data_IF_152883971209
#
_entry.id   IF_152883971209
#
_cell.length_a   1.000
_cell.length_b   1.000
_cell.length_c   1.000
_cell.angle_alpha   90.00
_cell.angle_beta   90.00
_cell.angle_gamma   90.00
#
_symmetry.space_group_name_H-M   'P 1'
#
loop_
_entity.id
_entity.type
_entity.pdbx_description
1 polymer ?
#
# COMPACT_ATOMS: atom_id res chain seq x y z
N UNK A 1 18.35 -16.20 16.20
CA UNK A 1 17.35 -16.54 17.10
C UNK A 1 15.78 -16.81 15.96
N UNK A 2 15.56 -18.05 16.88
CA UNK A 2 14.18 -18.65 15.81
C UNK A 2 12.98 -17.53 16.36
N UNK A 3 12.76 -16.52 15.56
CA UNK A 3 11.50 -16.20 15.59
C UNK A 3 10.26 -16.75 15.89
N UNK A 4 9.43 -16.72 16.96
CA UNK A 4 8.58 -17.85 17.32
C UNK A 4 7.00 -17.36 17.05
N UNK A 5 6.78 -17.68 15.28
CA UNK A 5 5.66 -17.26 14.15
C UNK A 5 4.31 -17.43 15.19
N UNK A 6 3.96 -17.40 16.42
CA UNK A 6 2.87 -17.38 17.33
C UNK A 6 2.21 -16.18 17.57
N UNK A 7 3.37 -15.32 17.25
CA UNK A 7 3.37 -13.81 18.05
C UNK A 7 3.31 -12.79 17.33
N UNK A 8 2.30 -11.80 17.49
CA UNK A 8 1.78 -10.85 16.67
C UNK A 8 2.87 -9.55 17.37
N UNK A 9 3.63 -9.13 15.95
CA UNK A 9 4.47 -8.25 15.90
C UNK A 9 3.79 -6.92 15.18
N UNK A 10 3.02 -6.93 14.83
CA UNK A 10 2.68 -5.88 14.29
C UNK A 10 1.18 -6.12 14.11
N UNK A 11 0.00 -5.17 14.36
CA UNK A 11 -1.33 -4.07 13.77
C UNK A 11 -1.56 -2.89 13.02
N UNK A 12 -2.32 -3.04 12.08
CA UNK A 12 -3.11 -2.31 11.41
C UNK A 12 -4.42 -2.12 11.47
N UNK A 13 -5.16 -0.50 11.47
CA UNK A 13 -6.52 -0.32 10.94
C UNK A 13 -6.10 1.08 10.90
N UNK A 14 -6.86 0.55 9.37
CA UNK A 14 -6.75 2.04 8.67
C UNK A 14 -8.28 2.20 8.05
N UNK A 15 -8.51 3.42 7.46
CA UNK A 15 -9.85 3.72 6.47
C UNK A 15 -9.65 5.00 5.98
N UNK A 16 -10.77 6.03 4.91
CA UNK A 16 -10.61 6.95 5.08
C UNK A 16 -11.81 6.95 3.42
N UNK A 17 -11.89 7.97 2.62
CA UNK A 17 -12.61 8.54 1.68
C UNK A 17 -11.77 9.02 0.45
N UNK A 18 -12.35 8.46 -0.55
CA UNK A 18 -11.88 8.85 -1.95
C UNK A 18 -13.03 9.28 -2.85
N UNK A 19 -12.65 10.71 -3.20
CA UNK A 19 -13.45 10.84 -4.62
C UNK A 19 -12.98 11.53 -5.98
N UNK A 20 -13.65 10.97 -6.79
CA UNK A 20 -13.36 10.86 -8.01
C UNK A 20 -13.74 11.94 -9.01
N UNK A 21 -12.87 12.93 -9.23
CA UNK A 21 -13.98 14.26 -9.24
C UNK A 21 -13.57 14.57 -11.06
N UNK A 22 -12.99 13.85 -11.71
CA UNK A 22 -12.73 13.61 -13.28
C UNK A 22 -12.18 11.99 -13.65
N UNK A 23 -12.68 11.65 -14.34
CA UNK A 23 -11.96 9.89 -15.22
C UNK A 23 -10.58 10.24 -14.64
N UNK A 24 -10.67 8.88 -14.10
CA UNK A 24 -8.99 8.34 -14.25
C UNK A 24 -8.19 9.82 -12.86
N UNK A 25 -8.97 10.50 -12.18
CA UNK A 25 -8.23 10.97 -11.20
C UNK A 25 -9.16 11.07 -10.01
N UNK A 26 -8.50 10.67 -8.74
CA UNK A 26 -8.87 10.66 -7.76
C UNK A 26 -8.05 11.40 -6.38
N UNK A 27 -8.69 11.74 -5.39
CA UNK A 27 -7.95 12.25 -4.11
C UNK A 27 -8.64 11.29 -3.21
N UNK A 28 -7.60 10.99 -2.01
CA UNK A 28 -8.14 10.20 -1.09
C UNK A 28 -7.62 10.94 0.43
N UNK A 29 -8.48 11.00 0.89
CA UNK A 29 -8.09 11.46 2.73
C UNK A 29 -8.62 10.02 3.75
N UNK A 30 -7.07 9.81 4.27
CA UNK A 30 -7.23 8.35 4.94
C UNK A 30 -6.96 9.10 6.45
N UNK A 31 -6.80 8.33 7.46
CA UNK A 31 -6.22 8.11 8.58
C UNK A 31 -6.16 6.38 9.11
N UNK A 32 -4.81 5.81 9.73
CA UNK A 32 -4.90 4.92 10.73
C UNK A 32 -3.87 4.95 11.46
N UNK A 33 -4.76 3.55 12.38
CA UNK A 33 -3.73 3.56 13.57
C UNK A 33 -2.74 2.17 13.37
N UNK A 34 -1.74 1.72 14.39
CA UNK A 34 -0.61 1.07 14.03
C UNK A 34 -0.10 0.45 15.58
N UNK A 35 0.16 -0.45 15.48
CA UNK A 35 0.95 -0.63 16.85
C UNK A 35 1.89 -1.57 16.78
N UNK A 36 3.21 -1.40 16.86
CA UNK A 36 4.52 -2.42 17.01
C UNK A 36 3.99 -3.06 18.23
N UNK A 37 4.40 -4.81 18.30
CA UNK A 37 4.78 -4.92 19.41
C UNK A 37 6.42 -5.32 19.91
N UNK A 38 6.79 -5.71 21.05
CA UNK A 38 7.84 -5.94 21.43
C UNK A 38 7.91 -6.68 23.02
N UNK A 39 7.93 -7.98 23.10
CA UNK A 39 7.94 -9.22 24.35
C UNK A 39 6.09 -9.23 24.43
N UNK A 40 5.35 -9.35 23.90
CA UNK A 40 4.33 -8.72 23.67
C UNK A 40 3.67 -7.52 24.41
N UNK A 41 3.67 -6.93 24.38
CA UNK A 41 3.87 -5.42 24.77
C UNK A 41 3.94 -4.39 23.68
N UNK A 42 2.63 -3.58 23.67
CA UNK A 42 3.13 -2.40 22.66
C UNK A 42 4.38 -1.72 23.35
N UNK A 43 5.01 -1.79 22.07
CA UNK A 43 6.17 -0.84 22.17
C UNK A 43 6.04 0.50 21.57
N UNK A 44 5.24 0.36 20.63
CA UNK A 44 5.55 1.90 19.93
C UNK A 44 3.72 2.10 19.05
N UNK A 45 3.43 3.04 19.16
CA UNK A 45 1.74 3.42 18.51
C UNK A 45 2.13 4.41 17.52
N UNK A 46 1.28 4.02 16.53
CA UNK A 46 1.25 5.27 15.41
C UNK A 46 0.25 6.12 15.01
N UNK A 47 -0.20 6.98 15.37
CA UNK A 47 -1.51 7.58 14.09
C UNK A 47 -0.69 8.19 13.18
N UNK A 48 -2.15 7.99 11.79
CA UNK A 48 -1.22 8.70 10.71
C UNK A 48 -2.68 9.43 10.27
N UNK A 49 -2.14 10.16 9.63
CA UNK A 49 -3.27 10.96 8.68
C UNK A 49 -2.22 11.16 7.07
N UNK A 50 -3.35 11.35 6.28
CA UNK A 50 -2.71 11.52 4.56
C UNK A 50 -3.86 11.40 3.87
N UNK A 51 -3.31 12.28 2.64
CA UNK A 51 -4.13 12.92 1.60
C UNK A 51 -3.07 11.88 0.46
N UNK A 52 -3.83 11.56 -0.23
CA UNK A 52 -3.46 10.78 -1.65
C UNK A 52 -4.14 11.25 -2.63
N UNK A 53 -3.42 11.46 -3.87
CA UNK A 53 -3.65 11.80 -4.89
C UNK A 53 -3.29 10.42 -6.14
N UNK A 54 -4.21 10.41 -6.75
CA UNK A 54 -4.62 9.03 -7.88
C UNK A 54 -4.90 9.49 -9.02
N UNK A 55 -4.02 9.02 -10.13
CA UNK A 55 -4.16 9.38 -11.97
C UNK A 55 -3.65 8.17 -12.28
N UNK A 56 -4.44 7.52 -13.20
CA UNK A 56 -4.76 6.90 -13.96
C UNK A 56 -4.82 7.10 -15.37
N UNK A 57 -3.99 5.74 -16.25
CA UNK A 57 -4.21 6.11 -17.78
C UNK A 57 -3.97 4.45 -18.05
N UNK A 58 -3.78 4.76 -19.76
CA UNK A 58 -3.64 2.99 -20.39
C UNK A 58 -3.01 3.26 -21.08
N UNK A 59 -1.95 1.94 -21.91
CA UNK A 59 -1.13 2.07 -22.71
C UNK A 59 -1.65 0.93 -23.13
N UNK A 60 -2.37 1.29 -24.61
CA UNK A 60 -2.75 -0.22 -25.14
C UNK A 60 -3.74 -1.02 -23.59
N UNK A 61 -3.77 -2.53 -23.17
CA UNK A 61 -4.47 -3.31 -22.15
C UNK A 61 -3.85 -2.86 -21.03
N UNK A 62 -2.37 -2.25 -20.61
CA UNK A 62 -1.84 -1.78 -19.64
C UNK A 62 -2.55 -0.53 -18.71
N UNK A 63 -2.71 -0.92 -17.75
CA UNK A 63 -3.38 -0.01 -16.98
C UNK A 63 -2.27 0.52 -15.99
N UNK A 64 -1.98 2.00 -16.37
CA UNK A 64 -1.06 2.33 -15.35
C UNK A 64 -1.34 3.34 -14.17
N UNK A 65 -1.10 3.02 -13.15
CA UNK A 65 -1.68 4.04 -12.02
C UNK A 65 -0.22 4.94 -11.50
N UNK A 66 -0.21 6.26 -11.49
CA UNK A 66 0.36 6.74 -10.80
C UNK A 66 0.18 7.74 -9.10
N UNK A 67 0.53 7.36 -8.21
CA UNK A 67 -0.17 7.52 -6.79
C UNK A 67 1.24 8.65 -6.04
N UNK A 68 0.37 10.03 -5.82
CA UNK A 68 1.57 10.80 -4.71
C UNK A 68 0.93 10.53 -3.58
N UNK A 69 1.31 10.71 -2.09
CA UNK A 69 0.88 10.48 -1.09
C UNK A 69 1.88 11.31 0.28
N UNK A 70 0.96 11.97 0.85
CA UNK A 70 1.98 12.71 2.00
C UNK A 70 1.12 12.40 3.18
N UNK A 71 1.87 11.55 4.43
CA UNK A 71 1.26 12.00 5.45
C UNK A 71 1.86 12.13 6.58
N UNK A 72 1.08 12.92 7.86
CA UNK A 72 1.64 13.47 8.67
C UNK A 72 1.59 12.24 9.90
N UNK A 73 2.35 11.70 10.64
CA UNK A 73 2.45 10.69 11.59
C UNK A 73 3.02 10.95 12.80
N UNK A 74 2.46 10.30 13.61
CA UNK A 74 1.94 10.71 15.09
C UNK A 74 2.92 9.53 15.85
N UNK A 75 3.89 9.31 16.57
CA UNK A 75 4.61 8.37 16.85
C UNK A 75 4.02 8.10 18.80
N UNK A 76 3.80 7.65 19.43
CA UNK A 76 4.25 6.91 21.34
C UNK A 76 4.54 5.88 21.42
N UNK A 77 5.82 6.15 21.84
CA UNK A 77 7.18 5.21 22.39
C UNK A 77 6.10 4.64 24.02
N UNK A 78 5.58 3.43 24.10
CA UNK A 78 4.94 3.12 25.09
C UNK A 78 6.13 3.04 26.51
N UNK A 79 7.38 2.64 26.26
CA UNK A 79 8.68 2.38 26.75
C UNK A 79 8.67 3.73 27.42
N UNK A 80 8.74 4.59 27.14
CA UNK A 80 9.26 5.68 27.42
C UNK A 80 8.43 7.50 27.42
N UNK A 81 7.02 6.98 26.98
CA UNK A 81 6.21 7.92 27.24
C UNK A 81 6.19 9.06 26.28
N UNK A 82 7.31 9.01 25.06
CA UNK A 82 7.89 9.93 24.24
C UNK A 82 6.29 9.99 23.64
N UNK A 83 6.47 11.50 23.25
CA UNK A 83 5.92 11.45 21.44
C UNK A 83 6.65 12.23 20.63
N UNK A 84 6.70 11.80 18.98
CA UNK A 84 7.35 12.11 18.02
C UNK A 84 6.41 12.56 16.92
N UNK A 85 6.51 13.39 15.98
CA UNK A 85 5.92 13.45 14.55
C UNK A 85 6.97 13.30 13.41
N UNK A 86 6.94 12.87 12.07
CA UNK A 86 7.20 12.74 11.00
C UNK A 86 6.52 13.14 10.13
N UNK A 87 7.12 13.45 8.73
CA UNK A 87 6.39 13.82 7.43
C UNK A 87 6.87 13.03 6.43
N UNK A 88 5.97 12.12 5.79
CA UNK A 88 6.97 11.03 4.73
C UNK A 88 5.89 10.88 3.36
N UNK A 89 6.55 11.39 2.49
CA UNK A 89 6.44 11.50 0.83
C UNK A 89 6.43 10.48 0.53
N UNK A 90 5.28 9.83 -0.26
CA UNK A 90 5.06 8.52 -1.18
C UNK A 90 5.27 8.71 -2.73
N UNK A 91 5.76 8.05 -3.74
CA UNK A 91 5.41 8.10 -5.01
C UNK A 91 5.63 6.80 -5.43
N UNK A 92 4.16 5.93 -6.05
CA UNK A 92 4.25 5.05 -6.77
C UNK A 92 3.57 5.26 -7.82
N UNK A 93 4.55 4.26 -8.65
CA UNK A 93 4.11 4.36 -9.93
C UNK A 93 3.46 2.37 -10.34
N UNK A 94 2.59 2.01 -10.32
CA UNK A 94 1.99 0.41 -11.04
C UNK A 94 1.18 0.34 -11.83
N UNK A 95 1.82 -0.34 -12.52
CA UNK A 95 1.12 -1.57 -13.68
C UNK A 95 0.71 -2.39 -13.54
N UNK A 96 -0.88 -2.81 -14.43
CA UNK A 96 -1.45 -3.79 -14.34
C UNK A 96 -2.04 -4.44 -15.96
N UNK A 97 -1.72 -5.44 -15.73
CA UNK A 97 -2.07 -6.27 -17.37
C UNK A 97 -2.61 -7.06 -17.14
N UNK A 98 -4.33 -7.31 -18.07
CA UNK A 98 -4.79 -8.41 -18.26
C UNK A 98 -4.27 -9.35 -18.85
N UNK A 99 -4.81 -10.19 -19.02
CA UNK A 99 -3.84 -11.61 -19.75
C UNK A 99 -4.63 -12.05 -20.94
N UNK A 100 -5.61 -12.49 -20.04
CA UNK A 100 -7.20 -13.49 -21.14
C UNK A 100 -8.00 -12.62 -21.42
N UNK A 101 -8.49 -11.46 -21.10
CA UNK A 101 -9.26 -10.65 -21.46
C UNK A 101 -8.63 -8.94 -21.76
N UNK A 102 -9.22 -7.90 -22.57
CA UNK A 102 -9.06 -6.75 -22.64
C UNK A 102 -8.94 -5.99 -21.35
N UNK A 103 -9.29 -6.23 -20.52
CA UNK A 103 -9.50 -5.07 -19.47
C UNK A 103 -9.68 -6.26 -18.09
N UNK A 104 -9.65 -5.81 -16.92
CA UNK A 104 -9.81 -6.75 -15.75
C UNK A 104 -11.39 -6.64 -15.43
N UNK A 105 -11.90 -7.84 -15.42
CA UNK A 105 -13.07 -8.18 -15.33
C UNK A 105 -13.26 -9.28 -14.99
N UNK A 106 -14.52 -10.24 -14.39
CA UNK A 106 -14.94 -11.37 -14.16
C UNK A 106 -13.98 -12.25 -14.80
N UNK A 107 -13.96 -13.47 -14.22
CA UNK A 107 -12.69 -14.95 -14.89
C UNK A 107 -11.69 -14.10 -15.33
N UNK A 108 -11.24 -12.65 -15.17
CA UNK A 108 -9.44 -12.22 -15.38
C UNK A 108 -8.16 -12.35 -15.05
N UNK A 109 -7.42 -13.13 -15.38
CA UNK A 109 -6.04 -13.40 -14.91
C UNK A 109 -5.61 -12.19 -15.42
N UNK A 110 -4.66 -11.13 -14.50
CA UNK A 110 -3.64 -10.20 -14.74
C UNK A 110 -2.73 -10.44 -14.33
N UNK A 111 -1.52 -10.18 -14.20
CA UNK A 111 -0.31 -9.28 -13.74
C UNK A 111 -0.18 -8.14 -13.48
N UNK A 112 -0.03 -7.92 -12.43
CA UNK A 112 0.41 -6.40 -11.35
C UNK A 112 2.03 -6.12 -10.66
N UNK A 113 2.37 -5.08 -10.62
CA UNK A 113 3.49 -4.91 -10.47
C UNK A 113 3.55 -2.99 -10.16
N UNK A 114 4.27 -3.18 -9.20
CA UNK A 114 4.71 -1.75 -8.76
C UNK A 114 6.01 -1.20 -8.02
N UNK A 115 6.58 0.10 -8.41
CA UNK A 115 7.36 0.50 -7.62
C UNK A 115 7.38 1.79 -7.30
N UNK A 116 7.58 1.60 -5.44
CA UNK A 116 6.92 2.84 -4.54
C UNK A 116 8.48 3.71 -3.93
N UNK A 117 8.44 4.70 -3.66
CA UNK A 117 9.15 5.28 -3.65
C UNK A 117 9.06 6.01 -1.72
N UNK A 118 9.49 6.50 -0.51
CA UNK A 118 9.21 6.81 0.31
C UNK A 118 10.19 8.10 0.62
N UNK A 119 9.95 9.08 0.91
CA UNK A 119 10.99 10.25 1.36
C UNK A 119 10.50 10.54 2.62
N UNK A 120 11.54 11.38 3.62
CA UNK A 120 10.99 11.93 4.89
C UNK A 120 12.07 12.92 5.39
N UNK A 121 11.63 13.52 6.19
CA UNK A 121 13.34 14.40 7.19
C UNK A 121 14.11 13.34 7.82
N UNK A 122 15.33 14.64 7.70
CA UNK A 122 16.47 14.07 7.88
C UNK A 122 17.01 12.76 7.05
N UNK A 123 18.25 12.32 7.78
CA UNK A 123 19.19 12.04 6.58
C UNK A 123 18.95 10.32 6.70
N UNK A 124 18.90 9.29 5.70
CA UNK A 124 19.01 10.05 4.51
C UNK A 124 17.36 10.63 4.26
N UNK A 125 17.72 11.31 3.24
CA UNK A 125 16.14 11.78 2.74
C UNK A 125 14.93 10.94 2.11
N UNK A 126 15.98 9.89 1.32
CA UNK A 126 15.40 8.98 0.59
C UNK A 126 15.57 7.63 1.99
N UNK A 127 14.44 7.63 2.29
CA UNK A 127 14.21 6.24 3.54
C UNK A 127 13.66 4.62 3.14
N UNK A 128 13.07 4.63 2.00
CA UNK A 128 12.71 3.63 1.65
C UNK A 128 12.06 3.24 -0.10
N UNK A 129 12.85 1.79 -0.76
CA UNK A 129 12.14 1.85 -1.92
C UNK A 129 11.49 0.10 -1.87
N UNK A 130 10.42 0.20 -2.48
CA UNK A 130 10.09 -1.05 -2.12
C UNK A 130 9.39 -1.33 -4.05
N UNK A 131 9.42 -2.52 -4.36
CA UNK A 131 9.14 -3.12 -5.59
C UNK A 131 8.36 -4.30 -5.39
N UNK A 132 6.85 -4.30 -5.68
CA UNK A 132 6.02 -5.79 -5.81
C UNK A 132 6.02 -6.42 -8.00
N UNK A 133 6.16 -7.50 -7.31
CA UNK A 133 5.59 -8.36 -8.98
C UNK A 133 4.87 -9.36 -8.45
N UNK A 134 3.39 -9.54 -8.98
CA UNK A 134 2.31 -10.58 -9.14
C UNK A 134 1.36 -11.11 -10.07
N UNK A 135 0.61 -11.57 -9.49
CA UNK A 135 -0.25 -12.33 -10.38
C UNK A 135 -1.66 -12.43 -9.92
N UNK A 136 -2.82 -11.82 -10.31
CA UNK A 136 -3.96 -11.90 -10.16
C UNK A 136 -4.91 -12.84 -10.77
N UNK A 137 -6.12 -13.17 -9.71
CA UNK A 137 -7.16 -13.23 -10.72
C UNK A 137 -8.26 -12.36 -9.77
N UNK A 138 -9.45 -12.37 -11.12
CA UNK A 138 -10.68 -11.43 -10.64
C UNK A 138 -11.66 -12.71 -10.56
N UNK A 139 -12.70 -13.11 -9.55
CA UNK A 139 -13.25 -14.17 -9.61
C UNK A 139 -14.54 -13.89 -9.82
N UNK A 140 -14.90 -12.39 -9.11
CA UNK A 140 -16.29 -11.69 -9.68
C UNK A 140 -16.16 -10.32 -9.66
N UNK A 141 -17.41 -9.58 -10.19
CA UNK A 141 -17.15 -7.90 -10.30
C UNK A 141 -16.59 -7.22 -8.24
N UNK A 142 -16.66 -8.12 -7.38
CA UNK A 142 -16.54 -7.88 -5.84
C UNK A 142 -15.21 -8.78 -5.22
N UNK A 143 -14.58 -9.57 -5.80
CA UNK A 143 -13.29 -10.38 -5.28
C UNK A 143 -12.29 -10.81 -6.25
N UNK A 144 -11.47 -10.55 -5.85
CA UNK A 144 -10.37 -10.72 -6.72
C UNK A 144 -8.79 -10.89 -5.37
N UNK A 145 -8.05 -12.18 -5.91
CA UNK A 145 -6.94 -12.32 -5.23
C UNK A 145 -6.23 -12.46 -5.89
N UNK A 146 -4.96 -12.40 -5.17
CA UNK A 146 -3.38 -11.48 -5.59
C UNK A 146 -2.83 -12.34 -4.78
N UNK A 147 -1.36 -12.70 -5.85
CA UNK A 147 -0.21 -13.02 -5.04
C UNK A 147 0.94 -12.68 -5.55
N UNK A 148 2.25 -12.77 -4.80
CA UNK A 148 3.47 -11.90 -5.30
C UNK A 148 4.66 -12.14 -4.53
N UNK A 149 6.01 -11.25 -5.57
CA UNK A 149 6.75 -11.23 -4.13
C UNK A 149 6.90 -9.33 -3.92
N UNK A 150 7.68 -9.36 -2.94
CA UNK A 150 7.24 -7.78 -2.52
C UNK A 150 9.20 -7.53 -2.02
N UNK A 151 9.81 -7.12 -3.07
CA UNK A 151 10.99 -6.58 -2.13
C UNK A 151 11.18 -5.10 -1.37
N UNK A 152 11.69 -4.92 -0.22
CA UNK A 152 11.92 -3.70 -0.06
C UNK A 152 13.26 -3.33 0.36
N UNK A 153 14.04 -2.36 0.34
CA UNK A 153 14.87 -1.75 1.46
C UNK A 153 14.86 -0.36 1.80
N UNK A 154 15.54 -0.23 3.03
CA UNK A 154 15.33 0.43 3.68
C UNK A 154 17.06 1.13 3.37
N UNK A 155 16.81 2.66 4.06
CA UNK A 155 18.12 3.56 3.71
C UNK A 155 17.98 3.86 4.78
N UNK A 156 19.51 3.80 5.67
CA UNK A 156 20.26 4.28 6.78
C UNK A 156 21.31 4.77 7.16
N UNK A 157 21.77 5.88 7.40
CA UNK A 157 22.97 6.19 7.69
C UNK A 157 23.41 5.16 8.19
N UNK A 158 23.16 4.44 9.06
CA UNK A 158 24.23 2.92 9.73
C UNK A 158 24.24 2.35 9.00
N UNK A 159 23.00 1.33 8.37
CA UNK A 159 22.91 0.33 7.50
C UNK A 159 21.68 0.27 6.51
N UNK A 160 22.02 -0.44 5.31
CA UNK A 160 20.96 -0.67 4.66
C UNK A 160 19.71 -1.90 5.02
N UNK A 161 19.09 -2.06 4.87
CA UNK A 161 18.66 -2.95 5.32
C UNK A 161 17.49 -3.55 3.96
N UNK A 162 17.55 -5.16 3.88
CA UNK A 162 17.02 -5.99 2.51
C UNK A 162 15.70 -6.59 2.93
N UNK A 163 14.48 -6.72 2.91
CA UNK A 163 13.43 -7.07 3.48
C UNK A 163 12.63 -7.97 2.04
N UNK A 164 12.20 -9.01 2.09
CA UNK A 164 12.09 -10.10 1.16
C UNK A 164 10.22 -10.29 1.70
N UNK A 165 9.65 -10.15 0.76
CA UNK A 165 8.03 -11.22 1.67
C UNK A 165 7.09 -11.44 0.65
N UNK A 166 6.96 -12.99 1.20
CA UNK A 166 5.72 -13.39 -0.10
C UNK A 166 4.23 -12.88 0.15
N UNK A 167 3.53 -11.91 -0.62
CA UNK A 167 2.17 -11.29 -0.44
C UNK A 167 1.61 -12.16 -1.01
N UNK A 168 0.49 -12.12 -0.39
CA UNK A 168 -1.05 -12.87 -0.42
C UNK A 168 -1.69 -11.54 0.08
N UNK A 169 -3.35 -11.21 -1.13
CA UNK A 169 -3.99 -10.49 -0.79
C UNK A 169 -5.36 -11.06 -1.14
N UNK A 170 -6.51 -10.61 -0.57
CA UNK A 170 -7.59 -10.79 -0.99
C UNK A 170 -8.65 -9.56 -0.81
N UNK A 171 -8.59 -9.09 -2.18
CA UNK A 171 -9.45 -7.88 -2.39
C UNK A 171 -10.83 -8.03 -2.52
N UNK A 172 -11.88 -7.20 -1.48
CA UNK A 172 -13.50 -7.36 -1.25
C UNK A 172 -13.59 -5.77 -1.75
N UNK A 173 -14.14 -5.86 -2.71
CA UNK A 173 -14.95 -4.16 -3.33
C UNK A 173 -16.64 -4.42 -3.19
N UNK A 174 -17.24 -3.72 -2.30
CA UNK A 174 -18.89 -3.23 -2.19
C UNK A 174 -18.82 -1.62 -3.02
N UNK A 175 -19.82 -2.16 -4.15
CA UNK A 175 -19.64 -0.92 -4.74
C UNK A 175 -20.97 -0.59 -5.19
N UNK A 176 -21.88 0.54 -5.20
CA UNK A 176 -23.19 0.43 -4.96
C UNK A 176 -23.63 1.07 -5.98
N UNK A 177 -22.79 1.94 -7.13
CA UNK A 177 -23.14 2.60 -8.14
C UNK A 177 -23.64 1.93 -9.12
N UNK A 178 -24.25 2.84 -10.02
CA UNK A 178 -24.65 2.09 -11.18
C UNK A 178 -23.90 2.06 -12.44
N UNK A 179 -22.81 2.51 -12.21
CA UNK A 179 -21.92 3.05 -13.72
C UNK A 179 -21.05 2.32 -14.11
N UNK A 180 -20.95 2.24 -15.21
CA UNK A 180 -19.44 1.18 -16.27
C UNK A 180 -18.17 1.27 -15.50
N UNK A 181 -17.81 0.43 -14.28
CA UNK A 181 -16.57 0.44 -13.44
C UNK A 181 -15.64 -0.07 -14.19
N UNK A 182 -14.42 0.71 -14.14
CA UNK A 182 -12.77 0.30 -14.55
C UNK A 182 -12.15 -0.48 -12.99
N UNK A 183 -12.22 -1.21 -12.55
CA UNK A 183 -11.82 -1.57 -11.34
C UNK A 183 -9.95 -1.08 -11.50
N UNK A 184 -10.46 -0.25 -9.99
CA UNK A 184 -8.84 -0.24 -9.35
C UNK A 184 -8.57 -1.24 -8.28
N UNK A 185 -7.89 -2.32 -8.60
CA UNK A 185 -7.30 -2.97 -7.54
C UNK A 185 -6.63 -2.60 -6.23
N UNK A 186 -7.30 -2.11 -5.38
CA UNK A 186 -6.66 -1.40 -3.93
C UNK A 186 -5.02 -2.29 -3.61
N UNK A 187 -4.24 -1.60 -4.30
CA UNK A 187 -3.35 -2.34 -3.73
C UNK A 187 -2.92 -1.94 -2.33
N UNK A 188 -2.39 -2.85 -1.40
CA UNK A 188 -1.53 -2.54 -0.43
C UNK A 188 -0.84 -1.66 0.30
N UNK A 189 -1.03 -0.84 1.50
CA UNK A 189 0.18 -0.42 1.67
C UNK A 189 1.12 -1.20 2.45
#
# INVERSE_FOLDING_TARGET
ARKDYTLIDYYETKGGIGYSYIKDHQIFVGAGRYGTYEDRKISQEEFRIWLQYTFSHKIGTLKLDHRGRVEKRFFYASQTGTNTEAMRYRYRLSGTLPINNAKVQEGTFFVNAFEELFFGAGEPNFKRNRSFAGFGYQFNNSLSATTGYMFQREFSTKKNENYHFLYFALNFTIDSSDDEKDFSIPMVD
#
